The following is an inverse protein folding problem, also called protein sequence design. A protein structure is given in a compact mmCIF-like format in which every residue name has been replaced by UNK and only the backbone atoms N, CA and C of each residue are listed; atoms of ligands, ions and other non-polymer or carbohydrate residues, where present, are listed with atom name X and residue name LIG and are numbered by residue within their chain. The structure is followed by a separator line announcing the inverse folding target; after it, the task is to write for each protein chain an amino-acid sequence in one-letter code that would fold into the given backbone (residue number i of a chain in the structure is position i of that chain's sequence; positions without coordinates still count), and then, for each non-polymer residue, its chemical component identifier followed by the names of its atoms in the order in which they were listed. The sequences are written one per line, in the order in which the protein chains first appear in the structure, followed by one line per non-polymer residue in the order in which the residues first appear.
data_IF_226909774001
#
_entry.id   IF_226909774001
#
_cell.length_a   1.000
_cell.length_b   1.000
_cell.length_c   1.000
_cell.angle_alpha   90.00
_cell.angle_beta   90.00
_cell.angle_gamma   90.00
#
_symmetry.space_group_name_H-M   'P 1'
#
loop_
_entity.id
_entity.type
_entity.pdbx_description
1 polymer ?
#
# COMPACT_ATOMS: atom_id res chain seq x y z
N UNK A 1 6.47 26.65 -4.33
CA UNK A 1 6.40 26.60 -6.13
C UNK A 1 5.10 27.14 -6.52
N UNK A 2 4.78 27.59 -6.85
CA UNK A 2 3.32 28.58 -7.25
C UNK A 2 2.90 27.53 -8.09
N UNK A 3 1.42 27.18 -7.64
CA UNK A 3 0.33 26.65 -7.99
C UNK A 3 0.35 26.46 -9.41
N UNK A 4 0.27 27.71 -9.90
CA UNK A 4 0.02 28.49 -11.41
C UNK A 4 0.80 27.58 -12.45
N UNK A 5 2.30 27.68 -12.18
CA UNK A 5 3.16 27.59 -12.86
C UNK A 5 3.12 25.88 -13.20
N UNK A 6 3.19 24.75 -12.10
CA UNK A 6 3.01 23.79 -11.82
C UNK A 6 1.52 23.06 -12.86
N UNK A 7 0.43 23.83 -12.55
CA UNK A 7 -0.82 23.37 -13.49
C UNK A 7 -0.41 23.54 -15.16
N UNK A 8 0.14 24.81 -15.35
CA UNK A 8 0.84 25.15 -16.73
C UNK A 8 1.79 24.14 -17.69
N UNK A 9 2.90 23.56 -16.44
CA UNK A 9 3.59 22.68 -16.55
C UNK A 9 2.86 21.53 -16.96
N UNK A 10 1.89 20.63 -15.88
CA UNK A 10 1.23 19.54 -16.51
C UNK A 10 0.24 19.80 -17.27
N UNK A 11 -0.74 20.58 -17.66
CA UNK A 11 -1.37 20.82 -18.71
C UNK A 11 -0.82 21.04 -20.22
N UNK A 12 0.52 21.29 -20.49
CA UNK A 12 1.26 21.12 -21.52
C UNK A 12 1.82 20.12 -21.66
N UNK A 13 2.01 19.50 -20.50
CA UNK A 13 2.81 17.76 -20.31
C UNK A 13 1.58 16.77 -21.01
N UNK A 14 0.62 17.25 -20.75
CA UNK A 14 -0.72 16.12 -20.92
C UNK A 14 -0.99 16.18 -22.25
N UNK A 15 -0.54 17.40 -22.99
CA UNK A 15 -0.86 17.09 -24.73
C UNK A 15 0.09 16.66 -25.56
N UNK A 16 0.98 16.11 -25.13
CA UNK A 16 2.22 15.28 -25.55
C UNK A 16 2.35 13.90 -25.98
N UNK A 17 2.34 13.62 -26.91
CA UNK A 17 2.68 11.74 -27.28
C UNK A 17 3.69 11.42 -26.42
N UNK A 18 3.23 11.15 -24.88
CA UNK A 18 4.62 10.02 -24.11
C UNK A 18 4.09 11.02 -22.66
N UNK A 19 3.37 11.92 -22.93
CA UNK A 19 3.23 12.72 -21.48
C UNK A 19 2.42 11.94 -20.60
N UNK A 20 2.31 10.68 -20.21
CA UNK A 20 2.60 9.99 -19.00
C UNK A 20 3.73 9.42 -18.77
N UNK A 21 4.87 9.28 -19.45
CA UNK A 21 5.96 8.50 -19.10
C UNK A 21 6.84 9.98 -18.71
N UNK A 22 6.49 11.06 -19.28
CA UNK A 22 7.37 12.55 -18.94
C UNK A 22 6.38 12.81 -17.33
N UNK A 23 4.96 12.47 -17.32
CA UNK A 23 4.57 13.04 -15.66
C UNK A 23 5.25 11.92 -14.86
N UNK A 24 5.19 10.65 -15.05
CA UNK A 24 6.08 9.40 -14.08
C UNK A 24 7.76 10.16 -13.67
N UNK A 25 8.43 10.26 -15.11
CA UNK A 25 9.74 10.59 -14.53
C UNK A 25 9.41 12.17 -13.66
N UNK A 26 8.48 13.23 -13.63
CA UNK A 26 8.42 14.36 -13.35
C UNK A 26 7.70 14.51 -11.87
N UNK A 27 6.81 12.82 -11.81
CA UNK A 27 6.82 12.50 -10.31
C UNK A 27 7.95 12.03 -9.45
N UNK A 28 8.55 11.40 -10.30
CA UNK A 28 9.76 10.77 -9.83
C UNK A 28 11.15 11.65 -9.47
N UNK A 29 11.28 12.39 -10.21
CA UNK A 29 12.52 13.64 -10.49
C UNK A 29 11.48 14.95 -9.21
N UNK A 30 10.49 15.01 -9.22
CA UNK A 30 9.65 16.08 -8.06
C UNK A 30 9.63 15.85 -6.80
N UNK A 31 10.23 14.83 -6.22
CA UNK A 31 10.34 14.56 -4.92
C UNK A 31 8.79 14.70 -4.14
N UNK A 32 7.97 14.52 -4.60
CA UNK A 32 6.49 14.94 -3.93
C UNK A 32 5.38 13.83 -3.52
N UNK A 33 6.63 12.33 -3.92
CA UNK A 33 6.16 10.77 -2.95
C UNK A 33 7.08 10.70 -2.00
N UNK A 34 7.55 11.43 -1.15
CA UNK A 34 8.43 11.04 -0.44
C UNK A 34 7.68 10.47 0.82
N UNK A 35 8.04 9.59 1.55
CA UNK A 35 7.62 8.93 2.38
C UNK A 35 7.43 10.01 3.74
N UNK A 36 5.95 10.19 4.28
CA UNK A 36 5.72 10.36 5.49
C UNK A 36 4.81 9.46 6.41
N UNK A 37 6.08 8.85 6.92
CA UNK A 37 6.02 7.47 7.53
C UNK A 37 4.63 7.66 8.83
N UNK A 38 5.01 8.73 9.44
CA UNK A 38 3.87 8.87 10.79
C UNK A 38 2.54 8.97 10.23
N UNK A 39 2.39 9.97 9.40
CA UNK A 39 1.14 10.29 8.49
C UNK A 39 0.59 9.53 8.00
N UNK A 40 1.32 8.18 7.01
CA UNK A 40 1.06 7.31 5.85
C UNK A 40 0.84 6.05 7.10
N UNK A 41 1.39 5.67 7.87
CA UNK A 41 0.31 4.76 9.46
C UNK A 41 -0.66 5.13 9.87
N UNK A 42 -0.86 6.56 10.44
CA UNK A 42 -2.12 6.82 10.82
C UNK A 42 -3.21 6.75 10.06
N UNK A 43 -3.13 6.60 8.51
CA UNK A 43 -4.44 5.91 7.76
C UNK A 43 -4.39 4.65 7.65
N UNK A 44 -3.02 3.99 7.66
CA UNK A 44 -3.48 2.76 7.66
C UNK A 44 -3.90 1.87 9.33
N UNK A 45 -3.52 2.94 10.27
CA UNK A 45 -4.54 2.55 11.97
C UNK A 45 -6.01 2.99 11.66
N UNK A 46 -6.08 4.12 11.24
CA UNK A 46 -7.42 4.21 10.81
C UNK A 46 -8.42 3.18 10.53
N UNK A 47 -7.71 2.46 9.31
CA UNK A 47 -8.13 1.07 8.84
C UNK A 47 -8.55 -0.10 9.79
N UNK A 48 -7.56 -0.38 10.54
CA UNK A 48 -7.24 -0.95 11.76
C UNK A 48 -8.33 -0.92 12.84
N UNK A 49 -8.62 0.53 12.97
CA UNK A 49 -9.84 0.61 13.98
C UNK A 49 -11.18 0.52 13.30
N UNK A 50 -11.21 0.97 11.96
CA UNK A 50 -12.52 0.09 11.45
C UNK A 50 -12.80 -1.41 11.44
N UNK A 51 -11.99 -1.92 11.25
CA UNK A 51 -12.01 -3.23 11.40
C UNK A 51 -12.19 -3.66 12.64
N UNK A 52 -11.96 -3.19 13.69
CA UNK A 52 -11.79 -3.61 15.45
C UNK A 52 -13.37 -3.08 15.52
N UNK A 53 -13.91 -1.89 14.98
CA UNK A 53 -15.02 -1.30 15.81
C UNK A 53 -16.18 -2.09 15.00
N UNK A 54 -16.00 -2.72 13.84
CA UNK A 54 -16.41 -3.86 13.19
C UNK A 54 -17.09 -5.42 13.56
N UNK A 55 -16.20 -5.26 15.08
CA UNK A 55 -15.94 -6.70 15.76
C UNK A 55 -14.95 -7.18 14.79
N UNK A 56 -13.94 -7.15 13.73
CA UNK A 56 -13.41 -7.83 13.22
C UNK A 56 -11.93 -8.19 14.07
N UNK A 57 -11.47 -9.19 13.27
CA UNK A 57 -9.76 -9.41 13.80
C UNK A 57 -9.10 -10.01 12.73
N UNK A 58 -7.77 -9.02 12.69
CA UNK A 58 -6.87 -9.08 11.61
C UNK A 58 -5.89 -10.27 11.52
N UNK A 59 -5.67 -10.91 12.73
CA UNK A 59 -5.38 -12.64 12.76
C UNK A 59 -5.85 -13.25 11.74
N UNK A 60 -5.03 -13.80 10.83
CA UNK A 60 -5.73 -14.81 9.67
C UNK A 60 -6.62 -14.68 8.64
N UNK A 61 -6.98 -12.74 8.79
CA UNK A 61 -7.73 -12.71 7.88
C UNK A 61 -7.22 -12.82 6.10
N UNK A 62 -8.02 -12.76 5.67
CA UNK A 62 -7.92 -12.50 4.04
C UNK A 62 -8.39 -10.81 3.64
N UNK A 63 -7.40 -10.23 3.08
CA UNK A 63 -7.51 -8.85 3.13
C UNK A 63 -7.73 -8.50 1.52
N UNK A 64 -8.97 -7.28 1.14
CA UNK A 64 -8.55 -6.80 -0.29
C UNK A 64 -8.57 -5.43 0.09
N UNK A 65 -7.18 -4.89 -0.35
CA UNK A 65 -6.98 -3.06 -0.23
C UNK A 65 -7.39 -3.02 -1.70
N UNK A 66 -8.38 -1.28 -1.88
CA UNK A 66 -8.76 -1.08 -2.77
C UNK A 66 -8.03 0.11 -2.75
N UNK A 67 -6.76 0.47 -3.88
CA UNK A 67 -5.88 1.38 -4.26
C UNK A 67 -4.24 1.42 -3.58
N UNK A 68 -3.77 0.35 -3.96
CA UNK A 68 -2.18 0.54 -3.43
C UNK A 68 -1.48 1.74 -3.43
N UNK A 69 -2.00 2.51 -4.37
CA UNK A 69 -1.04 3.67 -4.64
C UNK A 69 0.30 3.46 -4.63
N UNK A 70 1.23 3.96 -3.95
CA UNK A 70 2.24 4.35 -4.15
C UNK A 70 3.62 3.46 -3.33
N UNK A 71 3.01 3.14 -2.14
CA UNK A 71 3.82 2.58 -0.89
C UNK A 71 3.00 1.47 -0.42
N UNK A 72 3.31 0.33 -0.20
CA UNK A 72 1.63 -0.48 0.76
C UNK A 72 2.00 -0.42 2.21
N UNK A 73 1.68 0.68 2.29
CA UNK A 73 1.51 0.56 3.88
C UNK A 73 0.59 -0.26 4.42
N UNK A 74 -0.67 -0.42 3.76
CA UNK A 74 -2.22 -0.77 4.36
C UNK A 74 -1.66 -2.41 4.53
N UNK A 75 -1.22 -2.70 3.30
CA UNK A 75 -0.58 -4.65 3.04
C UNK A 75 -0.01 -4.69 4.13
N UNK A 76 1.46 -4.00 3.91
CA UNK A 76 2.66 -3.99 5.53
C UNK A 76 1.67 -4.30 6.61
N UNK A 77 1.10 -3.30 7.02
CA UNK A 77 0.34 -2.86 8.51
C UNK A 77 -0.35 -4.55 9.02
N UNK A 78 -1.46 -5.07 8.06
CA UNK A 78 -2.10 -5.78 8.08
C UNK A 78 -1.21 -7.76 7.52
N UNK A 79 -0.33 -7.54 7.12
CA UNK A 79 0.40 -8.46 7.41
C UNK A 79 1.17 -8.85 8.59
N UNK A 80 2.32 -7.79 8.92
CA UNK A 80 2.71 -7.46 9.93
C UNK A 80 1.42 -7.80 11.46
N UNK A 81 0.76 -7.32 11.06
CA UNK A 81 -0.69 -7.83 12.26
C UNK A 81 -1.27 -9.27 11.87
N UNK A 82 -0.82 -10.22 10.95
CA UNK A 82 -0.95 -11.56 10.62
C UNK A 82 -1.96 -11.76 10.12
N UNK A 83 -2.06 -11.34 8.98
CA UNK A 83 -3.60 -11.43 7.73
C UNK A 83 -2.67 -12.50 7.23
N UNK A 84 -3.42 -13.40 6.74
CA UNK A 84 -3.26 -14.80 6.33
C UNK A 84 -3.09 -14.34 4.89
N UNK A 85 -3.86 -13.53 4.04
CA UNK A 85 -3.92 -13.10 2.58
C UNK A 85 -4.25 -11.50 2.65
N UNK A 86 -3.15 -10.34 1.93
CA UNK A 86 -4.00 -9.66 1.30
C UNK A 86 -3.56 -9.46 -0.16
N UNK A 87 -4.67 -9.10 -0.50
CA UNK A 87 -4.66 -8.98 -1.93
C UNK A 87 -4.99 -7.48 -1.79
N UNK A 88 -4.30 -6.60 -3.05
CA UNK A 88 -4.22 -5.36 -2.97
C UNK A 88 -4.20 -4.59 -4.33
N UNK A 89 -4.70 -4.03 -5.34
CA UNK A 89 -5.41 -3.66 -6.17
C UNK A 89 -5.27 -2.18 -6.82
N UNK A 90 -4.84 -1.78 -8.00
CA UNK A 90 -4.28 -0.47 -8.28
C UNK A 90 -4.35 -0.71 -9.68
N UNK A 91 -5.58 0.50 -10.50
CA UNK A 91 -5.58 0.83 -11.52
C UNK A 91 -4.08 1.37 -11.97
N UNK A 92 -3.76 1.66 -11.75
CA UNK A 92 -2.08 2.30 -12.06
C UNK A 92 -0.59 1.67 -11.44
N UNK A 93 0.13 1.32 -12.43
CA UNK A 93 1.80 0.95 -11.42
C UNK A 93 1.94 1.72 -10.77
N UNK A 94 1.70 2.69 -9.84
CA UNK A 94 2.32 3.01 -9.41
C UNK A 94 3.73 2.59 -7.71
N UNK A 95 3.14 1.70 -7.29
CA UNK A 95 4.02 0.90 -6.63
C UNK A 95 5.55 0.39 -7.13
N UNK A 96 6.58 0.37 -6.69
CA UNK A 96 7.68 0.03 -7.26
C UNK A 96 8.38 -0.94 -6.21
N UNK A 97 9.32 -1.70 -6.64
CA UNK A 97 9.94 -2.48 -5.58
C UNK A 97 11.10 -1.65 -4.93
N UNK A 98 11.49 -0.72 -5.58
CA UNK A 98 12.48 0.21 -4.57
C UNK A 98 11.32 0.91 -3.41
N UNK A 99 10.32 1.53 -3.59
CA UNK A 99 9.13 2.08 -2.76
C UNK A 99 8.47 0.97 -1.77
N UNK A 100 8.34 -0.23 -2.17
CA UNK A 100 8.56 -1.10 -1.28
C UNK A 100 9.23 -1.46 -0.11
N UNK A 101 10.41 -1.59 -0.75
CA UNK A 101 11.61 -2.22 0.16
C UNK A 101 12.05 -0.65 1.12
N UNK A 102 12.07 0.53 0.50
CA UNK A 102 12.20 1.78 1.76
C UNK A 102 11.31 1.32 2.67
N UNK A 103 9.72 1.69 2.17
CA UNK A 103 8.90 1.54 2.70
C UNK A 103 9.09 0.66 4.18
N UNK A 104 9.16 -1.09 3.97
CA UNK A 104 10.00 -1.84 4.75
C UNK A 104 10.92 -1.85 5.64
N UNK A 105 11.96 -1.40 5.66
CA UNK A 105 12.70 -0.80 6.16
C UNK A 105 12.58 -0.10 6.89
N UNK A 106 11.44 1.00 6.78
CA UNK A 106 11.22 2.29 7.51
C UNK A 106 10.54 1.59 8.79
N UNK A 107 9.56 0.60 8.59
CA UNK A 107 8.65 0.51 9.42
C UNK A 107 9.21 -0.40 10.70
N UNK A 108 10.39 -1.06 10.28
CA UNK A 108 11.12 -1.30 11.21
C UNK A 108 11.52 -0.67 12.63
N UNK A 109 11.05 1.21 12.28
CA UNK A 109 11.27 1.80 13.22
C UNK A 109 10.52 2.28 14.42
N UNK A 110 8.91 1.34 13.95
CA UNK A 110 7.55 1.56 14.24
C UNK A 110 6.92 0.15 14.87
N UNK A 111 7.35 -0.72 14.48
CA UNK A 111 7.12 -2.07 15.03
C UNK A 111 6.32 -2.24 16.49
N UNK A 112 6.75 -1.84 17.90
CA UNK A 112 5.82 -1.43 18.46
C UNK A 112 5.02 -0.69 18.76
N UNK A 113 5.00 0.42 17.78
CA UNK A 113 3.47 1.12 17.43
C UNK A 113 2.74 0.39 17.02
N UNK A 114 2.99 -0.38 15.76
CA UNK A 114 2.05 -1.32 15.10
C UNK A 114 1.63 -2.29 16.16
N UNK A 115 2.26 -3.03 16.84
CA UNK A 115 1.99 -3.80 17.47
C UNK A 115 0.58 -3.38 18.44
N UNK A 116 0.89 -2.46 18.98
CA UNK A 116 0.46 -1.94 19.91
C UNK A 116 -1.02 -1.49 19.14
N UNK A 117 -1.28 -0.99 18.40
CA UNK A 117 -2.25 -0.72 17.06
C UNK A 117 -3.35 -1.89 16.83
N UNK A 118 -2.43 -2.74 16.43
CA UNK A 118 -3.26 -4.09 15.86
C UNK A 118 -3.49 -5.07 16.75
N UNK A 119 -2.99 -4.59 18.16
CA UNK A 119 -3.44 -5.50 19.52
C UNK A 119 -2.57 -6.92 19.55
N UNK A 120 -1.69 -7.12 18.72
CA UNK A 120 -0.95 -7.95 18.40
C UNK A 120 0.43 -8.12 19.35
N UNK A 121 0.83 -9.85 19.30
CA UNK A 121 2.07 -9.64 20.01
C UNK A 121 3.18 -9.12 19.29
N UNK A 122 4.32 -8.49 19.84
CA UNK A 122 5.27 -7.55 19.61
C UNK A 122 6.31 -8.61 18.80
N UNK A 123 6.87 -9.46 19.78
CA UNK A 123 7.65 -10.79 19.09
C UNK A 123 7.23 -11.39 17.74
N UNK A 124 6.14 -11.59 17.74
CA UNK A 124 5.50 -12.66 16.39
C UNK A 124 5.86 -11.40 15.94
N UNK A 125 5.14 -10.44 15.13
CA UNK A 125 5.65 -9.03 14.34
C UNK A 125 6.68 -8.92 14.20
N UNK A 126 7.87 -8.97 15.32
CA UNK A 126 8.84 -8.46 14.99
C UNK A 126 9.82 -10.09 13.99
N UNK A 127 9.49 -11.20 14.36
CA UNK A 127 10.19 -12.17 13.79
C UNK A 127 9.63 -12.27 12.07
N UNK A 128 8.20 -11.96 12.17
CA UNK A 128 7.68 -11.54 11.02
C UNK A 128 8.31 -10.64 10.15
N UNK A 129 8.67 -9.52 10.46
CA UNK A 129 9.40 -8.27 9.72
C UNK A 129 10.79 -8.61 10.10
N UNK A 130 11.51 -9.18 10.42
CA UNK A 130 13.23 -10.19 10.48
C UNK A 130 13.23 -11.17 9.24
N UNK A 131 11.72 -12.00 9.12
CA UNK A 131 12.25 -13.27 8.19
C UNK A 131 12.43 -13.29 6.58
N UNK A 132 12.11 -12.20 6.24
CA UNK A 132 11.86 -12.01 5.27
C UNK A 132 13.32 -11.55 3.93
N UNK A 133 13.22 -12.76 3.28
CA UNK A 133 14.78 -12.00 2.62
C UNK A 133 14.15 -11.11 1.68
N UNK A 134 15.27 -10.04 1.59
CA UNK A 134 15.55 -8.48 0.36
C UNK A 134 15.55 -9.37 -0.82
N UNK A 135 16.35 -9.92 -0.84
CA UNK A 135 17.05 -10.52 -2.66
C UNK A 135 16.46 -10.54 -3.66
N UNK A 136 15.20 -10.59 -3.54
CA UNK A 136 14.18 -10.66 -4.42
C UNK A 136 14.45 -9.47 -5.00
N UNK A 137 14.70 -10.28 -7.38
CA UNK A 137 14.83 -9.25 -7.88
C UNK A 137 13.33 -8.03 -8.20
N UNK A 138 12.20 -9.07 -8.41
CA UNK A 138 10.90 -8.41 -8.91
C UNK A 138 10.07 -7.64 -6.75
N UNK A 139 9.07 -7.17 -7.47
CA UNK A 139 8.47 -6.60 -6.29
C UNK A 139 7.42 -7.76 -5.75
N UNK A 140 6.76 -8.76 -7.04
CA UNK A 140 6.10 -9.89 -6.64
C UNK A 140 6.88 -10.57 -5.27
N UNK A 141 8.74 -10.99 -5.94
CA UNK A 141 9.59 -11.78 -5.17
C UNK A 141 9.50 -10.94 -3.62
N UNK A 142 9.09 -9.74 -3.71
CA UNK A 142 9.30 -9.09 -2.40
C UNK A 142 7.73 -9.28 -1.44
N UNK A 143 6.64 -9.22 -1.96
CA UNK A 143 5.88 -9.33 -1.42
C UNK A 143 5.05 -10.67 -1.45
N UNK A 144 4.98 -11.56 -2.02
CA UNK A 144 4.68 -12.88 -2.14
C UNK A 144 4.30 -13.53 -0.59
N UNK A 145 6.29 -13.74 0.06
CA UNK A 145 6.60 -14.04 1.44
C UNK A 145 6.18 -13.71 2.69
N UNK A 146 5.27 -12.56 1.93
CA UNK A 146 4.06 -11.23 3.02
C UNK A 146 2.60 -11.83 2.99
N UNK A 147 2.68 -12.80 1.96
CA UNK A 147 1.22 -12.85 1.85
C UNK A 147 0.28 -11.71 1.15
N UNK A 148 1.38 -10.90 0.28
CA UNK A 148 0.42 -9.68 -0.34
C UNK A 148 0.80 -10.10 -1.68
N UNK A 149 -0.23 -10.16 -2.04
CA UNK A 149 -0.40 -9.97 -3.53
C UNK A 149 -0.72 -8.75 -4.44
N UNK A 150 0.18 -8.19 -5.07
CA UNK A 150 -0.35 -7.06 -5.74
C UNK A 150 -0.87 -7.26 -7.18
N UNK A 151 -1.90 -6.46 -7.37
CA UNK A 151 -2.56 -6.79 -9.08
C UNK A 151 -3.04 -5.02 -9.45
N UNK A 152 -1.95 -5.15 -11.03
CA UNK A 152 -1.81 -3.88 -11.19
C UNK A 152 -1.43 -4.32 -12.75
N UNK A 153 -2.30 -3.42 -14.26
CA UNK A 153 -3.11 -2.64 -13.70
C UNK A 153 -4.56 -3.57 -13.07
N UNK A 154 -4.95 -3.43 -12.37
CA UNK A 154 -6.58 -4.07 -12.09
C UNK A 154 -7.73 -3.08 -11.98
N UNK A 155 -8.88 -3.55 -12.07
CA UNK A 155 -10.42 -2.73 -11.63
C UNK A 155 -10.53 -3.68 -10.84
N UNK A 156 -11.06 -2.82 -9.62
CA UNK A 156 -11.91 -3.76 -8.06
C UNK A 156 -13.50 -4.14 -8.55
N UNK A 157 -14.33 -3.84 -9.68
CA UNK A 157 -15.44 -4.14 -10.52
C UNK A 157 -14.98 -5.64 -10.56
N UNK A 158 -14.07 -6.28 -11.19
CA UNK A 158 -13.67 -7.63 -11.43
C UNK A 158 -11.85 -7.75 -11.47
N UNK A 159 -12.08 -8.30 -10.17
CA UNK A 159 -10.59 -8.48 -8.91
C UNK A 159 -10.43 -9.72 -9.80
N UNK A 160 -11.42 -11.10 -10.26
CA UNK A 160 -10.72 -12.04 -10.59
C UNK A 160 -10.87 -13.08 -8.83
N UNK A 161 -11.48 -12.63 -7.95
CA UNK A 161 -11.42 -13.46 -6.45
C UNK A 161 -12.65 -14.08 -6.53
N UNK A 162 -12.66 -15.50 -6.09
CA UNK A 162 -13.97 -15.94 -5.71
C UNK A 162 -14.68 -15.75 -4.70
N UNK A 163 -15.46 -16.02 -4.42
CA UNK A 163 -17.07 -15.53 -3.69
C UNK A 163 -16.97 -15.73 -2.20
N UNK A 164 -17.31 -15.30 -1.12
CA UNK A 164 -16.86 -15.72 -0.03
C UNK A 164 -15.41 -15.94 0.51
N UNK A 165 -14.28 -15.07 0.07
CA UNK A 165 -12.96 -15.16 -0.14
C UNK A 165 -12.27 -14.70 0.99
N UNK A 166 -12.93 -13.38 1.04
CA UNK A 166 -12.37 -12.23 1.36
C UNK A 166 -12.99 -11.48 2.70
N UNK A 167 -12.78 -11.36 3.65
CA UNK A 167 -12.86 -11.14 5.58
C UNK A 167 -13.01 -9.64 5.84
N UNK A 168 -11.88 -8.40 4.87
CA UNK A 168 -12.24 -7.37 4.93
C UNK A 168 -12.20 -6.98 3.31
N UNK A 169 -12.35 -5.65 3.28
CA UNK A 169 -12.54 -4.79 1.95
C UNK A 169 -12.26 -3.33 2.69
N UNK A 170 -10.92 -2.80 2.64
CA UNK A 170 -10.48 -1.74 3.14
C UNK A 170 -10.56 -0.98 1.86
N UNK A 171 -10.15 0.42 1.89
CA UNK A 171 -9.70 1.62 0.78
C UNK A 171 -9.59 2.63 1.84
N UNK A 172 -8.36 3.47 1.55
CA UNK A 172 -7.68 4.56 1.72
C UNK A 172 -8.01 5.77 0.82
N UNK A 173 -9.17 6.48 0.87
CA UNK A 173 -8.64 7.78 0.22
C UNK A 173 -8.81 7.36 -1.55
N UNK A 174 -9.54 6.49 -1.82
CA UNK A 174 -9.69 6.09 -3.72
C UNK A 174 -11.06 6.40 -3.83
N UNK A 175 -12.12 6.16 -2.74
CA UNK A 175 -13.88 6.23 -3.43
C UNK A 175 -14.08 7.47 -3.59
N UNK A 176 -13.51 8.38 -3.03
CA UNK A 176 -13.42 9.95 -3.67
C UNK A 176 -13.13 9.84 -5.02
N UNK A 177 -12.11 9.19 -5.84
CA UNK A 177 -11.73 9.80 -7.06
C UNK A 177 -12.49 8.86 -8.05
N UNK A 178 -13.69 8.35 -7.30
CA UNK A 178 -14.50 7.24 -8.21
C UNK A 178 -15.42 8.04 -8.84
N UNK A 179 -15.98 8.30 -10.08
CA UNK A 179 -16.86 9.24 -10.75
C UNK A 179 -18.28 8.38 -10.59
#
# INVERSE_FOLDING_TARGET
MNWKIKAHVLALLSRVPGGRGAYHLLQRIGGTNRLQLDRDLERAFELVDLVHEAGGTIPSSNVLEIGTGWRPLVPYVFALAGANSVVTVDVNPWLTAAYARETWKALGTRLSQIAARCKVDLRQLQERHHDISTDGNSIEDFLSPLGITYLYPADARSTGLHDNTIDFVVSSNVLEHIP
#
